data_IF_619076734261
#
_entry.id   IF_619076734261
#
_cell.length_a   1.000
_cell.length_b   1.000
_cell.length_c   1.000
_cell.angle_alpha   90.00
_cell.angle_beta   90.00
_cell.angle_gamma   90.00
#
_symmetry.space_group_name_H-M   'P 1'
#
loop_
_entity.id
_entity.type
_entity.pdbx_description
1 polymer ?
#
# COMPACT_ATOMS: atom_id res chain seq x y z
N UNK A 1 3.97 -16.40 1.80
CA UNK A 1 3.61 -17.24 3.57
C UNK A 1 2.88 -16.31 4.22
N UNK A 2 1.75 -16.31 5.02
CA UNK A 2 1.29 -15.27 6.03
C UNK A 2 2.32 -14.96 6.88
N UNK A 3 2.25 -13.47 7.35
CA UNK A 3 2.97 -12.83 8.37
C UNK A 3 2.10 -12.86 9.42
N UNK A 4 2.47 -13.84 11.08
CA UNK A 4 2.03 -14.38 12.00
C UNK A 4 1.98 -13.47 12.96
N UNK A 5 2.98 -12.45 12.95
CA UNK A 5 3.25 -11.66 14.37
C UNK A 5 2.62 -9.95 13.27
N UNK A 6 1.99 -9.04 14.78
CA UNK A 6 2.16 -8.10 14.33
C UNK A 6 3.44 -6.95 13.81
N UNK A 7 3.65 -6.19 12.78
CA UNK A 7 4.43 -5.60 12.50
C UNK A 7 4.84 -4.42 13.40
N UNK A 8 4.01 -4.02 14.18
CA UNK A 8 4.27 -2.67 14.92
C UNK A 8 3.97 -3.29 16.53
N UNK A 9 3.88 -3.83 16.89
CA UNK A 9 4.10 -4.51 18.71
C UNK A 9 4.59 -6.18 18.96
N UNK A 10 4.56 -7.22 17.69
CA UNK A 10 5.29 -8.25 17.77
C UNK A 10 4.42 -9.34 18.28
N UNK A 11 2.80 -8.86 18.91
CA UNK A 11 2.17 -9.56 19.42
C UNK A 11 1.54 -10.58 18.01
N UNK A 12 1.56 -11.99 18.60
CA UNK A 12 0.60 -12.83 17.49
C UNK A 12 -1.11 -12.96 17.19
N UNK A 13 -1.32 -12.25 18.45
CA UNK A 13 -2.98 -11.75 18.35
C UNK A 13 -3.87 -10.95 17.46
N UNK A 14 -3.51 -11.96 16.13
CA UNK A 14 -3.84 -10.96 14.90
C UNK A 14 -5.11 -11.86 14.39
N UNK A 15 -6.04 -11.48 13.99
CA UNK A 15 -7.35 -11.41 13.45
C UNK A 15 -7.57 -11.35 11.96
N UNK A 16 -7.87 -12.19 11.28
CA UNK A 16 -7.83 -11.83 9.52
C UNK A 16 -9.50 -11.55 9.50
N UNK A 17 -9.90 -9.73 8.39
CA UNK A 17 -11.16 -9.28 8.84
C UNK A 17 -11.46 -9.12 7.07
N UNK A 18 -10.74 -8.90 6.56
CA UNK A 18 -10.60 -8.51 5.13
C UNK A 18 -9.70 -9.63 4.28
N UNK A 19 -10.44 -9.36 3.15
CA UNK A 19 -9.52 -11.00 1.81
C UNK A 19 -10.12 -10.13 0.20
N UNK A 20 -9.17 -10.51 -0.76
CA UNK A 20 -9.06 -10.19 -1.72
C UNK A 20 -8.06 -10.98 -2.45
N UNK A 21 -8.53 -11.63 -3.94
CA UNK A 21 -7.33 -12.71 -4.27
C UNK A 21 -7.63 -11.82 -5.81
N UNK A 22 -6.39 -12.58 -6.27
CA UNK A 22 -5.77 -11.85 -7.65
C UNK A 22 -6.29 -10.44 -8.16
N UNK A 23 -5.87 -9.38 -7.33
CA UNK A 23 -5.61 -7.93 -7.84
C UNK A 23 -4.67 -7.17 -8.56
N UNK A 24 -4.58 -6.67 -8.94
CA UNK A 24 -3.11 -6.22 -9.38
C UNK A 24 -2.48 -5.42 -8.33
N UNK A 25 -1.50 -5.68 -8.41
CA UNK A 25 -0.06 -5.53 -6.90
C UNK A 25 -0.24 -3.83 -7.05
N UNK A 26 0.17 -3.14 -8.09
CA UNK A 26 0.40 -1.68 -7.97
C UNK A 26 -1.05 -1.23 -8.93
N UNK A 27 -1.82 0.13 -8.30
CA UNK A 27 -2.77 0.92 -8.68
C UNK A 27 -2.29 1.94 -9.45
N UNK A 28 -0.86 2.65 -9.18
CA UNK A 28 -0.63 3.87 -10.62
C UNK A 28 0.84 2.99 -11.39
N UNK A 29 0.86 2.25 -11.69
CA UNK A 29 2.02 2.01 -12.95
C UNK A 29 1.60 2.40 -13.99
N UNK A 30 1.75 2.87 -14.86
CA UNK A 30 1.15 2.88 -16.36
C UNK A 30 2.10 1.93 -17.12
N UNK A 31 0.78 1.28 -17.32
CA UNK A 31 1.49 -0.22 -18.65
C UNK A 31 1.21 0.43 -20.20
N UNK A 32 2.29 -0.36 -21.05
CA UNK A 32 2.29 0.60 -22.55
C UNK A 32 1.57 -0.28 -23.18
N UNK A 33 1.05 -1.31 -23.16
CA UNK A 33 0.44 -2.30 -23.55
C UNK A 33 -0.65 -2.98 -23.32
N UNK A 34 -1.67 -3.27 -23.60
CA UNK A 34 -2.84 -3.84 -23.34
C UNK A 34 -2.22 -5.65 -22.85
N UNK A 35 -1.14 -6.38 -23.69
CA UNK A 35 -1.13 -7.14 -23.44
C UNK A 35 -0.21 -7.05 -21.74
N UNK A 36 0.92 -6.27 -21.46
CA UNK A 36 1.53 -5.82 -20.68
C UNK A 36 0.35 -5.60 -19.36
N UNK A 37 -0.68 -4.90 -19.66
CA UNK A 37 -1.77 -4.76 -18.62
C UNK A 37 -2.48 -6.04 -18.11
N UNK A 38 -2.66 -6.85 -19.28
CA UNK A 38 -3.34 -7.98 -19.39
C UNK A 38 -2.78 -9.34 -18.20
N UNK A 39 -1.25 -9.62 -18.41
CA UNK A 39 -0.59 -10.14 -17.78
C UNK A 39 0.49 -9.29 -16.47
N UNK A 40 -0.42 -8.13 -16.13
CA UNK A 40 0.14 -7.22 -14.75
C UNK A 40 0.61 -8.51 -14.19
N UNK A 41 1.25 -8.52 -13.29
CA UNK A 41 1.63 -9.10 -11.98
C UNK A 41 0.04 -8.84 -10.61
N UNK A 42 -0.35 -9.89 -10.47
CA UNK A 42 -1.16 -9.86 -9.26
C UNK A 42 -0.89 -10.61 -7.94
N UNK A 43 -1.32 -10.13 -6.93
CA UNK A 43 -1.04 -10.60 -5.47
C UNK A 43 -3.19 -10.90 -5.06
N UNK A 44 -2.24 -11.37 -3.66
CA UNK A 44 -3.88 -11.54 -2.86
C UNK A 44 -3.83 -10.62 -1.30
N UNK A 45 -4.47 -10.04 -1.29
CA UNK A 45 -4.58 -9.17 -0.05
C UNK A 45 -5.40 -9.35 0.84
N UNK A 46 -4.59 -9.38 2.54
CA UNK A 46 -5.42 -9.79 3.02
C UNK A 46 -5.24 -8.93 4.59
N UNK A 47 -5.97 -8.51 5.05
CA UNK A 47 -6.04 -7.55 6.34
C UNK A 47 -5.98 -8.00 7.36
N UNK A 48 -5.30 -8.33 8.31
CA UNK A 48 -5.24 -8.69 9.75
C UNK A 48 -5.56 -7.29 10.87
N UNK A 49 -6.39 -7.70 11.69
CA UNK A 49 -6.23 -6.39 12.77
C UNK A 49 -5.29 -7.05 14.21
N UNK A 50 -4.52 -6.28 14.64
CA UNK A 50 -4.14 -6.70 15.65
C UNK A 50 -4.80 -6.30 17.26
N UNK A 51 -5.31 -7.23 17.74
CA UNK A 51 -6.36 -7.30 18.92
C UNK A 51 -5.04 -6.62 20.37
N UNK A 52 -4.32 -6.86 20.31
CA UNK A 52 -3.54 -6.28 21.30
C UNK A 52 -3.11 -4.65 20.96
N UNK A 53 -2.81 -4.33 19.62
CA UNK A 53 -2.22 -2.41 19.54
C UNK A 53 -3.37 -1.92 18.94
N UNK A 54 -4.14 -2.69 18.05
CA UNK A 54 -4.95 -2.10 16.99
C UNK A 54 -4.37 -1.69 15.61
N UNK A 55 -3.09 -2.25 15.48
CA UNK A 55 -2.28 -2.02 13.93
C UNK A 55 -3.52 -2.77 12.90
N UNK A 56 -4.08 -2.48 12.23
CA UNK A 56 -3.60 -3.75 10.57
C UNK A 56 -2.60 -3.13 9.80
N UNK A 57 -2.56 -4.81 9.42
CA UNK A 57 -1.42 -5.08 8.10
C UNK A 57 -1.96 -6.08 7.13
N UNK A 58 -1.41 -5.79 6.12
CA UNK A 58 -1.86 -7.21 5.16
C UNK A 58 -0.66 -8.10 5.53
N UNK A 59 -1.33 -9.18 6.14
CA UNK A 59 -0.72 -10.44 6.06
C UNK A 59 0.10 -11.25 5.11
N UNK A 60 -0.79 -10.93 3.76
CA UNK A 60 0.12 -11.82 2.88
C UNK A 60 1.03 -10.90 1.99
N UNK A 61 1.44 -9.92 2.54
CA UNK A 61 2.67 -8.93 2.30
C UNK A 61 3.73 -9.54 1.30
N UNK A 62 4.05 -9.16 0.23
CA UNK A 62 4.86 -9.79 -0.45
C UNK A 62 6.26 -8.56 -0.55
N UNK A 63 6.88 -8.33 -0.40
CA UNK A 63 7.92 -7.18 -0.54
C UNK A 63 8.45 -7.49 -1.90
N UNK A 64 9.04 -8.75 -2.66
CA UNK A 64 9.41 -9.10 -3.65
C UNK A 64 8.21 -8.42 -5.27
N UNK A 65 6.96 -8.08 -4.85
CA UNK A 65 5.75 -7.91 -5.55
C UNK A 65 5.98 -6.00 -6.33
N UNK A 66 6.75 -5.39 -5.15
CA UNK A 66 6.70 -4.06 -5.10
C UNK A 66 7.66 -4.07 -6.64
N UNK A 67 7.30 -2.65 -7.07
CA UNK A 67 8.13 -1.88 -8.19
C UNK A 67 7.89 -0.72 -8.40
N UNK A 68 8.57 -0.29 -7.38
CA UNK A 68 8.52 1.58 -7.69
C UNK A 68 9.34 1.69 -8.54
N UNK A 69 8.93 1.94 -9.88
CA UNK A 69 9.69 2.55 -11.24
C UNK A 69 9.41 3.86 -11.39
N UNK A 70 9.99 4.22 -12.66
CA UNK A 70 9.87 5.52 -13.17
C UNK A 70 8.45 5.83 -13.49
N UNK A 71 7.18 4.59 -14.08
CA UNK A 71 6.42 4.31 -14.63
C UNK A 71 5.51 4.61 -13.71
N UNK A 72 5.68 4.66 -12.77
CA UNK A 72 4.36 5.20 -11.07
C UNK A 72 4.27 6.34 -11.68
N UNK A 73 3.28 6.69 -11.66
CA UNK A 73 2.35 7.69 -11.73
C UNK A 73 1.50 8.26 -10.62
N UNK A 74 1.86 9.18 -9.59
CA UNK A 74 0.93 9.43 -8.27
C UNK A 74 0.81 10.53 -8.24
N UNK A 75 1.40 11.62 -9.03
CA UNK A 75 1.47 12.52 -8.79
C UNK A 75 0.40 13.05 -8.61
N UNK A 76 0.21 14.03 -7.02
CA UNK A 76 -0.65 14.87 -6.63
C UNK A 76 -0.46 16.61 -7.09
N UNK A 77 0.31 16.95 -7.57
CA UNK A 77 0.68 18.47 -7.97
C UNK A 77 -0.08 19.09 -8.62
N UNK A 78 -1.30 18.42 -9.42
CA UNK A 78 -2.21 19.14 -9.76
C UNK A 78 -3.28 19.43 -8.73
N UNK A 79 -3.78 18.87 -8.13
CA UNK A 79 -4.61 19.09 -7.09
C UNK A 79 -4.56 20.32 -6.05
N UNK A 80 -4.68 21.62 -6.39
CA UNK A 80 -4.89 22.71 -5.57
C UNK A 80 -4.73 22.65 -3.90
N UNK A 81 -5.68 21.88 -3.87
CA UNK A 81 -5.84 21.55 -2.03
C UNK A 81 -4.59 19.96 -1.75
N UNK A 82 -4.13 19.76 -2.06
CA UNK A 82 -3.11 18.79 -1.75
C UNK A 82 -2.05 19.97 -1.78
N UNK A 83 -1.77 21.02 -2.54
CA UNK A 83 -0.59 22.08 -2.71
C UNK A 83 -0.79 22.77 -1.83
N UNK A 84 -2.03 22.89 -1.40
CA UNK A 84 -1.99 23.77 0.30
C UNK A 84 -1.28 22.74 1.33
N UNK A 85 -2.20 21.71 1.05
CA UNK A 85 -1.72 20.69 2.33
C UNK A 85 0.07 20.95 2.41
N UNK A 86 0.83 20.37 1.29
CA UNK A 86 1.82 20.52 0.83
C UNK A 86 2.53 21.96 1.69
N UNK A 87 2.43 22.96 1.42
CA UNK A 87 2.80 24.38 1.83
C UNK A 87 2.37 24.66 3.97
N UNK A 88 1.13 24.43 4.12
CA UNK A 88 0.98 23.70 5.05
C UNK A 88 1.94 23.72 6.47
N UNK A 89 2.47 21.80 5.70
CA UNK A 89 3.49 21.07 6.84
C UNK A 89 4.48 21.68 6.62
N UNK A 90 4.52 22.25 5.43
CA UNK A 90 6.09 23.27 5.27
C UNK A 90 6.57 24.42 6.38
N UNK A 91 5.19 24.95 6.29
CA UNK A 91 5.08 26.17 7.46
C UNK A 91 5.42 25.86 8.51
N UNK A 92 4.37 24.62 9.52
CA UNK A 92 4.86 23.81 10.40
C UNK A 92 6.18 23.25 11.19
N UNK A 93 6.81 22.66 9.66
CA UNK A 93 8.07 22.07 10.48
C UNK A 93 9.09 23.35 10.68
N UNK A 94 8.88 24.46 10.15
CA UNK A 94 9.71 25.35 10.16
C UNK A 94 9.52 26.32 11.53
N UNK A 95 8.40 25.98 12.20
CA UNK A 95 8.12 26.96 13.48
C UNK A 95 9.00 26.04 14.53
#
# INVERSE_FOLDING_TARGET
MSITSCQACGSTALHDFYEIRDIPVHSCLMVDSRARALEFPRGNLRLSFCESCGFIQNSLYAPELQNYSPDYEETQAFSPRFMKLVAEICDEQNA
#
